data_IF_613905130590
#
_entry.id   IF_613905130590
#
_cell.length_a   1.000
_cell.length_b   1.000
_cell.length_c   1.000
_cell.angle_alpha   90.00
_cell.angle_beta   90.00
_cell.angle_gamma   90.00
#
_symmetry.space_group_name_H-M   'P 1'
#
loop_
_entity.id
_entity.type
_entity.pdbx_description
1 polymer ?
#
# COMPACT_ATOMS: atom_id res chain seq x y z
N UNK A 1 -12.11 3.03 -49.11
CA UNK A 1 -12.10 1.84 -48.80
C UNK A 1 -11.06 2.63 -47.10
N UNK A 2 -11.70 3.22 -46.24
CA UNK A 2 -10.52 4.06 -44.87
C UNK A 2 -11.09 3.31 -43.81
N UNK A 3 -12.05 2.82 -44.02
CA UNK A 3 -12.77 1.93 -42.39
C UNK A 3 -12.89 1.18 -41.56
N UNK A 4 -11.97 0.19 -42.38
CA UNK A 4 -11.83 -1.17 -41.76
C UNK A 4 -10.37 -1.12 -40.50
N UNK A 5 -9.15 -0.29 -40.88
CA UNK A 5 -8.34 -0.56 -39.80
C UNK A 5 -8.23 0.06 -38.24
N UNK A 6 -9.46 0.63 -38.38
CA UNK A 6 -9.40 1.17 -36.65
C UNK A 6 -10.49 0.62 -35.74
N UNK A 7 -10.64 -0.95 -36.17
CA UNK A 7 -11.44 -1.67 -35.25
C UNK A 7 -10.35 -3.05 -34.77
N UNK A 8 -9.46 -3.10 -35.76
CA UNK A 8 -8.20 -3.89 -34.71
C UNK A 8 -7.26 -4.01 -34.51
N UNK A 9 -7.10 -2.44 -34.17
CA UNK A 9 -6.22 -1.47 -33.23
C UNK A 9 -6.55 -1.90 -31.90
N UNK A 10 -7.58 -1.62 -31.52
CA UNK A 10 -8.51 -1.29 -30.53
C UNK A 10 -8.75 -3.03 -29.19
N UNK A 11 -8.22 -4.05 -30.09
CA UNK A 11 -8.13 -5.22 -29.30
C UNK A 11 -6.49 -5.43 -29.11
N UNK A 12 -5.66 -5.23 -29.50
CA UNK A 12 -4.64 -5.33 -28.76
C UNK A 12 -4.13 -4.65 -27.44
N UNK A 13 -4.41 -3.33 -27.69
CA UNK A 13 -4.18 -2.24 -25.92
C UNK A 13 -5.32 -3.16 -25.22
N UNK A 14 -5.89 -3.58 -25.40
CA UNK A 14 -6.87 -4.67 -24.24
C UNK A 14 -6.14 -5.42 -23.27
N UNK A 15 -5.96 -6.61 -24.40
CA UNK A 15 -4.74 -7.23 -24.26
C UNK A 15 -3.70 -7.11 -23.72
N UNK A 16 -2.74 -6.41 -23.35
CA UNK A 16 -1.37 -5.83 -22.95
C UNK A 16 -1.68 -5.25 -21.04
N UNK A 17 -2.85 -4.65 -21.13
CA UNK A 17 -3.19 -4.06 -19.78
C UNK A 17 -3.74 -5.54 -18.90
N UNK A 18 -4.31 -6.50 -19.54
CA UNK A 18 -4.74 -7.85 -18.32
C UNK A 18 -4.12 -8.89 -18.40
N UNK A 19 -2.19 -8.42 -18.73
CA UNK A 19 -1.48 -9.73 -18.17
C UNK A 19 -0.62 -9.47 -17.21
N UNK A 20 -0.83 -8.44 -16.37
CA UNK A 20 0.08 -8.16 -15.15
C UNK A 20 -0.39 -7.77 -13.76
N UNK A 21 -1.88 -7.96 -14.12
CA UNK A 21 -2.53 -8.12 -12.48
C UNK A 21 -2.17 -9.57 -11.51
N UNK A 22 -0.96 -10.25 -10.97
CA UNK A 22 -0.97 -11.21 -10.46
C UNK A 22 -2.54 -11.31 -9.91
N UNK A 23 -3.43 -12.29 -10.42
CA UNK A 23 -4.72 -13.04 -9.84
C UNK A 23 -4.11 -14.00 -8.85
N UNK A 24 -2.75 -13.95 -8.16
CA UNK A 24 -2.59 -14.63 -6.93
C UNK A 24 -3.69 -13.64 -5.68
N UNK A 25 -4.45 -14.54 -5.53
CA UNK A 25 -5.05 -14.20 -4.54
C UNK A 25 -4.37 -13.89 -3.21
N UNK A 26 -4.39 -12.30 -2.72
CA UNK A 26 -3.32 -11.71 -1.91
C UNK A 26 -3.21 -12.73 -0.38
N UNK A 27 -2.78 -13.93 -0.28
CA UNK A 27 -3.26 -15.05 0.52
C UNK A 27 -2.31 -14.15 1.92
N UNK A 28 -2.86 -14.10 2.79
CA UNK A 28 -2.77 -13.07 4.29
C UNK A 28 -1.04 -14.16 4.64
N UNK A 29 -0.26 -13.92 5.07
CA UNK A 29 1.03 -14.34 5.68
C UNK A 29 1.12 -13.98 7.27
N UNK A 30 0.85 -15.33 7.81
CA UNK A 30 0.32 -14.46 9.34
C UNK A 30 2.22 -14.58 9.93
N UNK A 31 3.08 -14.92 9.47
CA UNK A 31 4.54 -14.79 9.57
C UNK A 31 4.91 -13.30 9.44
N UNK A 32 4.42 -12.39 8.48
CA UNK A 32 4.43 -10.90 8.39
C UNK A 32 3.55 -10.15 9.21
N UNK A 33 2.70 -10.84 9.68
CA UNK A 33 1.77 -9.85 10.24
C UNK A 33 1.78 -9.46 11.93
N UNK A 34 1.25 -8.16 12.22
CA UNK A 34 1.55 -7.14 13.21
C UNK A 34 1.42 -5.41 13.03
N UNK A 35 1.95 -5.19 13.60
CA UNK A 35 2.30 -3.53 14.00
C UNK A 35 3.63 -2.86 13.93
N UNK A 36 3.58 -2.31 12.86
CA UNK A 36 5.00 -1.52 12.50
C UNK A 36 5.20 -0.42 13.02
N UNK A 37 5.90 -0.27 13.57
CA UNK A 37 5.97 1.37 14.29
C UNK A 37 7.14 2.02 13.16
N UNK A 38 6.88 3.78 13.24
CA UNK A 38 7.74 4.42 12.89
C UNK A 38 8.62 4.87 13.67
N UNK A 39 9.91 4.56 13.75
CA UNK A 39 11.37 4.78 14.48
C UNK A 39 11.48 6.74 14.76
N UNK A 40 11.13 7.09 13.45
CA UNK A 40 11.05 8.92 13.69
C UNK A 40 9.60 9.38 14.46
N UNK A 41 8.69 8.94 14.49
CA UNK A 41 7.42 9.08 15.03
C UNK A 41 6.63 8.26 15.66
N UNK A 42 6.39 8.45 17.37
CA UNK A 42 5.77 6.96 18.39
C UNK A 42 4.41 6.96 17.68
N UNK A 43 3.59 7.76 16.91
CA UNK A 43 1.98 7.99 16.55
C UNK A 43 2.19 7.28 14.89
N UNK A 44 2.81 7.39 14.33
CA UNK A 44 2.51 6.60 13.13
C UNK A 44 3.48 5.02 13.17
N UNK A 45 2.02 4.39 12.32
CA UNK A 45 2.50 3.20 12.35
C UNK A 45 1.25 2.61 11.39
N UNK A 46 1.94 1.68 11.27
CA UNK A 46 1.32 0.14 10.30
C UNK A 46 0.77 -1.12 10.33
N UNK A 47 -0.31 -0.87 10.92
CA UNK A 47 -1.21 -2.45 11.49
C UNK A 47 -1.55 -3.66 10.12
N UNK A 48 -0.97 -4.46 10.17
CA UNK A 48 -1.15 -5.43 9.01
C UNK A 48 -1.83 -6.54 9.60
N UNK A 49 -2.99 -7.05 9.39
CA UNK A 49 -3.24 -8.47 10.17
C UNK A 49 -4.54 -9.32 9.18
N UNK A 50 -5.13 -10.65 9.21
CA UNK A 50 -6.27 -11.04 8.85
C UNK A 50 -7.64 -9.92 8.54
N UNK A 51 -7.63 -9.35 8.79
CA UNK A 51 -8.33 -8.21 8.43
C UNK A 51 -8.31 -7.15 7.57
N UNK A 52 -7.00 -6.93 7.04
CA UNK A 52 -6.81 -5.94 6.50
C UNK A 52 -5.68 -5.19 6.52
N UNK A 53 -5.50 -3.84 6.38
CA UNK A 53 -4.22 -3.15 6.80
C UNK A 53 -4.36 -1.05 7.25
N UNK A 54 -4.35 -1.21 8.28
CA UNK A 54 -4.37 0.30 8.41
C UNK A 54 -3.22 0.84 8.64
N UNK A 55 -3.14 1.69 8.07
CA UNK A 55 -1.93 3.01 7.78
C UNK A 55 -2.72 4.56 8.99
N UNK A 56 -1.69 4.69 9.55
CA UNK A 56 -2.00 5.91 10.90
C UNK A 56 -0.93 6.84 10.85
N UNK A 57 -0.97 7.63 10.22
CA UNK A 57 -0.04 8.64 9.94
C UNK A 57 1.68 8.43 8.96
N UNK A 58 1.11 7.80 7.81
CA UNK A 58 1.99 6.75 6.99
C UNK A 58 2.45 7.38 6.07
N UNK A 59 3.59 8.40 5.37
CA UNK A 59 3.94 9.07 4.48
C UNK A 59 3.48 7.92 2.77
N UNK A 60 2.60 8.88 2.40
CA UNK A 60 2.26 8.32 0.80
C UNK A 60 3.24 9.21 0.03
N UNK A 61 4.36 8.19 -0.87
CA UNK A 61 4.86 9.08 -1.70
C UNK A 61 3.95 9.77 -2.78
N UNK A 62 2.96 8.96 -3.17
CA UNK A 62 2.01 9.32 -4.46
C UNK A 62 1.08 10.73 -3.67
N UNK A 63 0.90 10.78 -2.57
CA UNK A 63 0.31 11.90 -2.35
C UNK A 63 1.37 13.40 -1.39
N UNK A 64 2.57 12.87 -1.40
CA UNK A 64 3.78 13.97 -1.24
C UNK A 64 3.65 14.20 0.61
N UNK A 65 2.62 13.49 1.67
CA UNK A 65 1.65 13.69 2.20
C UNK A 65 1.66 12.52 3.57
N UNK A 66 1.73 12.90 4.68
CA UNK A 66 0.99 11.75 5.64
C UNK A 66 -0.64 11.39 5.49
N UNK A 67 -0.87 10.12 5.42
CA UNK A 67 -2.22 9.43 4.99
C UNK A 67 -2.81 9.02 6.48
N UNK A 68 -3.90 8.84 6.84
CA UNK A 68 -4.55 7.54 7.83
C UNK A 68 -5.67 7.53 6.87
N UNK A 69 -5.64 5.62 6.77
CA UNK A 69 -6.50 4.76 6.08
C UNK A 69 -6.79 3.92 6.80
N UNK A 70 -7.64 3.29 6.41
CA UNK A 70 -8.37 1.55 6.91
C UNK A 70 -8.78 0.68 5.47
N UNK A 71 -8.20 -0.32 5.16
CA UNK A 71 -8.56 -1.17 3.39
C UNK A 71 -8.23 -2.42 4.18
N UNK A 72 -9.07 -3.34 3.35
CA UNK A 72 -8.97 -4.83 3.71
C UNK A 72 -8.10 -5.69 2.92
N UNK A 73 -7.66 -5.30 1.83
CA UNK A 73 -6.26 -5.63 0.63
C UNK A 73 -5.52 -5.25 1.01
N UNK A 74 -4.56 -6.29 1.19
CA UNK A 74 -3.14 -6.18 1.04
C UNK A 74 -2.13 -7.15 1.39
N UNK A 75 -0.97 -6.97 0.83
CA UNK A 75 0.19 -7.88 0.98
C UNK A 75 1.31 -7.87 1.62
N UNK A 76 1.88 -8.54 2.44
CA UNK A 76 3.34 -8.53 2.64
C UNK A 76 3.91 -9.74 2.65
N UNK A 77 5.32 -9.35 2.07
CA UNK A 77 6.26 -10.50 1.81
C UNK A 77 7.71 -10.07 2.78
N UNK A 78 8.90 -11.08 2.03
CA UNK A 78 10.15 -10.80 2.38
C UNK A 78 10.84 -9.93 1.69
N UNK A 79 9.93 -9.35 1.00
CA UNK A 79 10.50 -8.36 0.09
C UNK A 79 9.48 -6.79 -0.21
N UNK A 80 8.68 -7.37 -0.38
CA UNK A 80 7.23 -6.35 -0.60
C UNK A 80 6.28 -5.74 0.07
N UNK A 81 5.89 -4.65 0.36
CA UNK A 81 4.69 -4.46 1.18
C UNK A 81 3.66 -3.24 0.33
N UNK A 82 2.41 -4.03 0.40
CA UNK A 82 1.64 -3.47 -0.31
C UNK A 82 0.03 -3.37 0.37
N UNK A 83 -0.74 -2.18 0.34
CA UNK A 83 -1.84 -2.14 0.59
C UNK A 83 -3.04 -0.71 -0.17
N UNK A 84 -3.87 -1.21 -0.57
CA UNK A 84 -4.95 -0.52 -1.27
C UNK A 84 -6.01 0.41 -0.29
N UNK A 85 -6.34 1.16 -0.46
CA UNK A 85 -7.18 2.03 0.34
C UNK A 85 -8.81 2.68 -0.15
N UNK A 86 -9.94 2.38 -0.12
CA UNK A 86 -11.07 2.73 -1.08
C UNK A 86 -11.23 4.18 -0.52
N UNK A 87 -10.91 4.93 0.37
CA UNK A 87 -10.63 6.34 0.65
C UNK A 87 -9.41 6.85 1.95
N UNK A 88 -9.14 7.76 2.39
CA UNK A 88 -7.89 8.06 3.13
C UNK A 88 -8.20 9.56 3.81
N UNK A 89 -7.51 9.81 4.78
CA UNK A 89 -7.56 11.03 5.06
C UNK A 89 -6.36 11.70 4.91
N UNK A 90 -5.87 12.75 4.71
CA UNK A 90 -4.90 13.23 4.84
C UNK A 90 -4.21 14.32 6.08
N UNK A 91 -3.38 13.81 6.57
CA UNK A 91 -3.13 14.10 7.92
C UNK A 91 -1.64 14.99 8.34
N UNK A 92 -2.01 15.71 9.59
CA UNK A 92 -0.17 16.11 9.54
C UNK A 92 0.95 15.25 10.59
N UNK A 93 1.72 15.51 10.89
CA UNK A 93 2.59 14.84 11.52
C UNK A 93 2.53 14.68 13.19
N UNK A 94 0.97 14.85 13.44
CA UNK A 94 0.86 14.65 14.56
C UNK A 94 -0.67 13.92 14.52
N UNK A 95 -1.25 13.42 13.50
CA UNK A 95 -2.34 12.67 13.31
C UNK A 95 -3.62 13.55 13.54
N UNK A 96 -3.83 14.97 13.57
CA UNK A 96 -4.70 15.88 12.83
C UNK A 96 -5.38 15.79 11.35
N UNK A 97 -6.63 15.55 11.24
CA UNK A 97 -7.38 15.56 9.97
C UNK A 97 -6.57 16.76 8.93
N UNK A 98 -6.35 16.97 7.99
CA UNK A 98 -6.68 17.92 7.52
C UNK A 98 -7.17 18.64 6.02
N UNK A 99 -7.20 17.02 5.15
CA UNK A 99 -8.73 16.75 4.54
C UNK A 99 -9.16 15.27 4.61
N UNK A 100 -10.28 15.06 3.99
CA UNK A 100 -11.09 13.83 3.69
C UNK A 100 -10.59 13.91 2.08
N UNK A 101 -10.39 12.12 1.79
CA UNK A 101 -10.41 12.04 0.20
C UNK A 101 -11.14 10.95 -0.57
N UNK A 102 -12.47 11.02 -0.72
CA UNK A 102 -13.27 9.83 -1.23
C UNK A 102 -12.62 9.29 -2.46
N UNK A 103 -11.42 8.72 -2.49
CA UNK A 103 -10.93 8.27 -3.87
C UNK A 103 -9.77 7.11 -2.98
N UNK A 104 -9.48 6.17 -4.64
CA UNK A 104 -8.51 4.69 -4.05
C UNK A 104 -7.36 5.62 -3.56
N UNK A 105 -6.33 5.12 -2.90
CA UNK A 105 -5.48 5.24 -2.77
C UNK A 105 -4.27 4.17 -2.32
N UNK A 106 -3.07 3.67 -2.69
CA UNK A 106 -2.27 2.67 -2.02
C UNK A 106 -0.91 2.93 -1.23
N UNK A 107 -0.46 2.17 -0.73
CA UNK A 107 0.69 2.57 -0.20
C UNK A 107 1.63 1.34 -0.51
N UNK A 108 2.83 1.38 -0.80
CA UNK A 108 3.90 0.58 -1.41
C UNK A 108 5.33 1.05 -1.02
N UNK A 109 6.15 -0.26 -0.61
CA UNK A 109 7.55 -0.35 0.10
C UNK A 109 8.20 -1.63 -0.22
N UNK A 110 8.96 -1.01 0.22
CA UNK A 110 10.20 -2.47 0.28
C UNK A 110 9.95 -3.09 1.41
N UNK A 111 10.17 -4.62 1.97
CA UNK A 111 10.33 -5.03 3.16
C UNK A 111 12.05 -5.48 3.44
N UNK A 112 12.41 -5.29 4.61
CA UNK A 112 13.94 -5.77 4.93
C UNK A 112 13.38 -6.75 6.54
N UNK A 113 13.99 -8.05 6.17
CA UNK A 113 13.73 -9.20 7.11
C UNK A 113 14.94 -9.23 7.79
N UNK A 114 15.53 -9.28 8.75
CA UNK A 114 16.56 -9.76 9.61
C UNK A 114 16.28 -10.92 10.36
N UNK A 115 16.93 -11.65 11.25
CA UNK A 115 16.93 -12.70 12.03
C UNK A 115 15.57 -12.24 13.18
N UNK A 116 15.96 -10.99 13.82
CA UNK A 116 15.13 -10.30 14.74
C UNK A 116 13.86 -9.58 14.24
N UNK A 117 14.03 -9.00 13.50
CA UNK A 117 13.09 -7.94 12.66
C UNK A 117 12.47 -8.28 11.22
N UNK A 118 11.62 -7.20 11.20
CA UNK A 118 10.79 -7.13 10.08
C UNK A 118 10.55 -5.60 9.80
N UNK A 119 11.13 -5.23 8.53
CA UNK A 119 10.84 -3.85 8.86
C UNK A 119 10.06 -3.15 7.05
N UNK A 120 9.11 -2.55 7.17
CA UNK A 120 8.33 -1.74 5.92
C UNK A 120 9.07 -0.52 5.81
N UNK A 121 9.82 -0.37 4.71
CA UNK A 121 10.17 0.62 4.03
C UNK A 121 9.57 1.72 3.24
N UNK A 122 8.57 2.73 3.61
CA UNK A 122 7.84 3.67 2.40
C UNK A 122 8.61 4.85 2.64
N UNK A 123 8.80 5.19 0.97
CA UNK A 123 9.66 6.63 1.09
C UNK A 123 10.80 6.86 1.13
N UNK A 124 11.05 6.10 2.14
CA UNK A 124 12.19 6.34 2.09
C UNK A 124 12.27 5.80 4.43
N UNK A 125 11.33 5.83 4.90
CA UNK A 125 10.64 5.95 6.01
C UNK A 125 10.57 4.67 6.11
N UNK A 126 11.14 3.82 7.61
CA UNK A 126 11.15 2.76 8.15
C UNK A 126 10.18 2.55 9.26
N UNK A 127 9.24 1.41 9.08
CA UNK A 127 8.18 0.88 9.93
C UNK A 127 8.47 -0.93 10.39
N UNK A 128 9.27 -0.48 11.70
CA UNK A 128 9.94 -1.70 12.69
C UNK A 128 8.86 -2.70 12.90
N UNK A 129 9.04 -3.58 12.89
CA UNK A 129 7.29 -4.69 13.54
C UNK A 129 7.77 -4.58 14.81
N UNK A 130 6.65 -4.09 15.56
CA UNK A 130 6.56 -4.52 17.38
C UNK A 130 6.80 -5.79 17.62
N UNK A 131 7.58 -5.80 18.75
CA UNK A 131 7.66 -7.37 19.69
C UNK A 131 6.52 -7.96 19.99
#
# INVERSE_FOLDING_TARGET
MKRLYKITLSFIIAVCLGILSPLTTYAFNSNYSGTFYCMSNQYAFIDFNSSGCTANIVYSPLESQYIRATGNTGYLSSSHFYASFSNYRIVNNQGSVIRYVNSETYLEGDVDVGSNYIDIIIGGIIYEKGL
#
